data_IF_922389142225
#
_entry.id   IF_922389142225
#
_cell.length_a   1.000
_cell.length_b   1.000
_cell.length_c   1.000
_cell.angle_alpha   90.00
_cell.angle_beta   90.00
_cell.angle_gamma   90.00
#
_symmetry.space_group_name_H-M   'P 1'
#
loop_
_entity.id
_entity.type
_entity.pdbx_description
1 polymer ?
#
# COMPACT_ATOMS: atom_id res chain seq x y z
N UNK A 1 -8.99 19.81 -11.61
CA UNK A 1 -7.32 20.66 -11.95
C UNK A 1 -8.00 22.48 -11.74
N UNK A 2 -7.59 23.36 -11.02
CA UNK A 2 -7.87 24.64 -11.30
C UNK A 2 -6.73 25.42 -11.59
N UNK A 3 -6.10 26.13 -12.58
CA UNK A 3 -5.04 26.91 -12.30
C UNK A 3 -5.39 28.15 -13.82
N UNK A 4 -4.35 29.14 -13.22
CA UNK A 4 -4.15 30.64 -13.93
C UNK A 4 -3.63 30.86 -15.68
N UNK A 5 -3.23 29.50 -15.75
CA UNK A 5 -2.58 29.25 -17.37
C UNK A 5 -2.84 28.23 -17.68
N UNK A 6 -2.81 28.31 -19.02
CA UNK A 6 -3.47 26.77 -19.96
C UNK A 6 -2.55 25.63 -19.67
N UNK A 7 -2.82 24.43 -19.14
CA UNK A 7 -1.84 23.36 -19.33
C UNK A 7 -2.21 22.13 -20.47
N UNK A 8 -0.97 22.22 -21.07
CA UNK A 8 -1.15 21.00 -22.03
C UNK A 8 -0.78 19.51 -21.60
N UNK A 9 -1.49 19.09 -21.69
CA UNK A 9 -1.08 17.14 -21.74
C UNK A 9 -1.26 16.53 -22.99
N UNK A 10 -1.25 16.86 -24.09
CA UNK A 10 -1.50 16.67 -24.98
C UNK A 10 0.01 15.86 -25.64
N UNK A 11 1.20 15.96 -24.89
CA UNK A 11 2.36 15.51 -24.70
C UNK A 11 2.46 13.65 -24.35
N UNK A 12 2.98 13.01 -24.72
CA UNK A 12 2.76 11.28 -24.72
C UNK A 12 3.50 11.78 -23.09
N UNK A 13 3.67 10.42 -22.46
CA UNK A 13 3.52 10.27 -20.98
C UNK A 13 3.49 11.38 -20.23
N UNK A 14 2.23 12.36 -20.64
CA UNK A 14 2.13 13.71 -19.59
C UNK A 14 1.00 12.88 -18.52
N UNK A 15 1.42 13.74 -17.04
CA UNK A 15 0.89 13.65 -16.06
C UNK A 15 -0.44 13.06 -16.17
N UNK A 16 -1.14 13.95 -17.20
CA UNK A 16 -2.99 13.66 -16.95
C UNK A 16 -2.76 12.28 -17.39
N UNK A 17 -2.39 11.41 -18.09
CA UNK A 17 -2.78 10.13 -18.20
C UNK A 17 -2.81 9.31 -16.93
N UNK A 18 -1.96 9.19 -15.96
CA UNK A 18 -2.32 9.30 -14.49
C UNK A 18 -3.08 10.03 -13.60
N UNK A 19 -3.78 10.55 -13.98
CA UNK A 19 -4.77 11.55 -13.58
C UNK A 19 -6.13 11.38 -14.22
N UNK A 20 -5.89 10.71 -14.99
CA UNK A 20 -6.85 10.68 -15.92
C UNK A 20 -7.93 11.61 -17.07
N UNK A 21 -7.16 12.60 -16.92
CA UNK A 21 -6.78 13.60 -17.77
C UNK A 21 -6.74 12.99 -19.34
N UNK A 22 -7.68 13.69 -20.21
CA UNK A 22 -7.54 13.02 -21.74
C UNK A 22 -6.36 13.83 -22.36
N UNK A 23 -5.57 13.45 -23.89
CA UNK A 23 -4.24 14.43 -24.30
C UNK A 23 -5.08 15.72 -25.20
N UNK A 24 -4.84 16.98 -24.66
CA UNK A 24 -5.09 18.45 -24.76
C UNK A 24 -4.79 19.12 -24.23
N UNK A 25 -4.86 20.50 -24.62
CA UNK A 25 -4.82 21.43 -23.54
C UNK A 25 -5.99 22.10 -22.62
N UNK A 26 -5.47 22.21 -21.70
CA UNK A 26 -6.88 22.37 -20.38
C UNK A 26 -6.71 23.86 -20.64
N UNK A 27 -8.10 25.25 -20.71
CA UNK A 27 -7.95 26.30 -21.06
C UNK A 27 -7.96 26.88 -19.53
N UNK A 28 -6.98 28.07 -19.03
CA UNK A 28 -6.97 28.83 -18.06
C UNK A 28 -7.99 28.81 -16.80
N UNK A 29 -8.12 29.48 -16.03
CA UNK A 29 -9.09 29.64 -15.45
C UNK A 29 -10.55 29.13 -15.09
N UNK A 30 -10.10 28.25 -15.70
CA UNK A 30 -11.45 26.73 -15.51
C UNK A 30 -10.96 25.79 -14.87
N UNK A 31 -12.07 25.47 -13.83
CA UNK A 31 -11.72 24.17 -12.80
C UNK A 31 -12.21 22.96 -14.07
N UNK A 32 -11.35 22.08 -14.18
CA UNK A 32 -11.41 21.24 -14.85
C UNK A 32 -11.60 19.82 -14.33
N UNK A 33 -12.29 18.78 -14.82
CA UNK A 33 -12.32 17.67 -13.58
C UNK A 33 -12.04 15.96 -14.44
N UNK A 34 -11.26 15.38 -13.92
CA UNK A 34 -11.03 14.27 -14.39
C UNK A 34 -11.80 13.49 -15.50
N UNK A 35 -11.50 13.48 -17.10
CA UNK A 35 -12.25 12.47 -18.03
C UNK A 35 -12.86 11.29 -17.81
N UNK A 36 -11.64 10.81 -16.82
CA UNK A 36 -11.74 9.31 -16.40
C UNK A 36 -11.99 9.43 -14.88
N UNK A 37 -12.34 7.39 -14.95
CA UNK A 37 -12.18 7.38 -13.42
C UNK A 37 -11.16 6.96 -13.11
N UNK A 38 -9.89 7.75 -11.99
CA UNK A 38 -8.97 7.60 -11.64
C UNK A 38 -8.36 6.49 -10.37
N UNK A 39 -7.89 5.46 -10.67
CA UNK A 39 -7.25 4.58 -9.34
C UNK A 39 -6.20 4.75 -9.38
N UNK A 40 -5.63 5.41 -8.72
CA UNK A 40 -4.34 6.09 -8.38
C UNK A 40 -3.47 5.24 -7.33
N UNK A 41 -4.38 4.40 -6.69
CA UNK A 41 -3.49 3.42 -5.55
C UNK A 41 -4.04 1.63 -5.87
N UNK A 42 -3.44 1.22 -6.28
CA UNK A 42 -3.42 -0.53 -6.80
C UNK A 42 -3.56 -1.31 -5.56
N UNK A 43 -3.04 -0.73 -4.33
CA UNK A 43 -2.83 -1.22 -2.60
C UNK A 43 -4.09 -0.82 -2.38
N UNK A 44 -5.08 -1.88 -1.97
CA UNK A 44 -5.95 -1.62 -0.60
C UNK A 44 -5.49 -2.21 0.04
N UNK A 45 -5.42 -3.14 0.39
CA UNK A 45 -5.22 -4.09 1.37
C UNK A 45 -3.55 -4.31 1.70
N UNK A 46 -2.69 -4.00 3.16
CA UNK A 46 -1.27 -4.08 3.15
C UNK A 46 -1.74 -5.58 4.58
N UNK A 47 -1.08 -6.60 3.33
CA UNK A 47 -0.26 -7.86 4.53
C UNK A 47 0.81 -8.09 4.87
N UNK A 48 0.85 -8.21 6.15
CA UNK A 48 2.14 -8.42 6.50
C UNK A 48 3.15 -9.56 6.96
N UNK A 49 3.38 -10.66 5.92
CA UNK A 49 3.88 -11.86 6.58
C UNK A 49 5.08 -11.48 7.15
N UNK A 50 5.51 -12.68 8.09
CA UNK A 50 6.98 -13.20 8.52
C UNK A 50 7.24 -14.72 8.38
N UNK A 51 8.25 -15.13 8.25
CA UNK A 51 8.73 -16.57 7.95
C UNK A 51 9.10 -17.30 9.74
N UNK A 52 9.11 -16.29 10.90
CA UNK A 52 8.93 -16.78 12.26
C UNK A 52 7.98 -17.41 12.75
N UNK A 53 6.56 -17.17 12.34
CA UNK A 53 5.15 -17.84 12.76
C UNK A 53 4.63 -19.34 11.51
N UNK A 54 4.16 -20.06 12.35
CA UNK A 54 3.58 -21.23 12.21
C UNK A 54 2.05 -20.72 12.37
N UNK A 55 0.85 -20.92 10.88
CA UNK A 55 -0.89 -21.53 11.74
C UNK A 55 -1.43 -20.29 11.50
N UNK A 56 -0.93 -19.28 10.92
CA UNK A 56 -1.85 -18.48 10.17
C UNK A 56 -2.79 -19.18 8.75
N UNK A 57 -3.77 -18.87 8.81
CA UNK A 57 -4.67 -19.22 7.55
C UNK A 57 -5.36 -18.06 6.65
N UNK A 58 -4.95 -18.14 5.40
CA UNK A 58 -5.57 -17.19 4.11
C UNK A 58 -6.62 -18.45 3.59
N UNK A 59 -7.89 -18.28 3.49
CA UNK A 59 -8.63 -18.86 2.60
C UNK A 59 -8.59 -20.47 2.55
N UNK A 60 -8.55 -21.24 3.91
CA UNK A 60 -8.01 -22.51 4.75
C UNK A 60 -6.51 -23.03 3.86
N UNK A 61 -5.56 -22.08 3.69
CA UNK A 61 -4.31 -22.71 3.13
C UNK A 61 -3.39 -21.85 4.63
N UNK A 62 -2.15 -22.65 4.84
CA UNK A 62 -1.39 -22.01 5.87
C UNK A 62 -1.01 -21.11 4.98
N UNK A 63 -0.47 -19.74 6.04
CA UNK A 63 0.07 -18.46 5.29
C UNK A 63 1.10 -17.80 6.46
N UNK A 64 1.71 -16.92 6.34
CA UNK A 64 2.91 -16.10 7.20
C UNK A 64 2.34 -14.96 7.93
N UNK A 65 0.87 -14.37 7.34
CA UNK A 65 0.49 -13.10 7.37
C UNK A 65 0.08 -12.99 8.98
N UNK A 66 0.58 -12.33 9.80
CA UNK A 66 1.03 -11.56 10.94
C UNK A 66 -0.25 -10.49 11.32
N UNK A 67 -0.35 -10.03 10.15
CA UNK A 67 -1.14 -8.58 10.41
C UNK A 67 -2.13 -8.28 8.83
N UNK A 68 -3.20 -7.82 8.77
CA UNK A 68 -3.55 -7.03 7.52
C UNK A 68 -4.38 -6.04 8.17
N UNK A 69 -4.29 -5.11 7.38
CA UNK A 69 -5.40 -3.62 7.38
C UNK A 69 -5.24 -2.76 5.88
N UNK A 70 -6.73 -2.66 6.11
CA UNK A 70 -6.42 -1.35 4.88
C UNK A 70 -6.45 -0.31 4.73
N UNK A 71 -6.01 0.23 3.99
CA UNK A 71 -5.51 2.26 4.11
C UNK A 71 -6.72 2.84 4.44
N UNK A 72 -6.22 3.45 5.49
CA UNK A 72 -7.62 4.64 5.57
C UNK A 72 -7.15 6.53 5.94
N UNK A 73 -6.09 6.14 4.94
CA UNK A 73 -5.57 7.30 4.51
C UNK A 73 -5.74 7.41 3.44
N UNK A 74 -5.51 9.03 2.17
CA UNK A 74 -5.27 9.07 1.04
C UNK A 74 -4.51 9.12 0.84
N UNK A 75 -3.64 8.87 -0.78
CA UNK A 75 -2.65 9.05 -1.45
C UNK A 75 -1.92 9.70 -0.88
N UNK A 76 -0.20 9.56 -0.59
CA UNK A 76 0.47 10.84 -0.53
C UNK A 76 0.99 10.94 0.84
N UNK A 77 -0.19 10.25 1.99
CA UNK A 77 -0.14 10.34 3.42
C UNK A 77 0.84 9.24 3.87
N UNK A 78 1.60 9.52 4.86
CA UNK A 78 2.49 8.32 5.87
C UNK A 78 1.11 8.08 6.38
N UNK A 79 1.37 6.61 6.29
CA UNK A 79 0.58 5.20 7.11
C UNK A 79 1.09 4.96 7.89
N UNK A 80 0.47 4.92 9.16
CA UNK A 80 0.53 4.64 10.68
C UNK A 80 -0.73 3.91 11.21
N UNK A 81 -0.13 2.74 11.18
CA UNK A 81 -0.94 1.46 11.86
C UNK A 81 -0.74 0.38 13.24
N UNK A 82 -1.45 0.51 14.02
CA UNK A 82 -1.62 -0.07 15.01
C UNK A 82 -2.54 -0.92 15.52
N UNK A 83 -2.34 -2.50 15.71
CA UNK A 83 -3.39 -3.62 15.67
C UNK A 83 -4.21 -3.39 17.09
N UNK A 84 -5.36 -3.30 17.02
CA UNK A 84 -6.42 -2.58 17.92
C UNK A 84 -6.59 -3.68 19.34
N UNK A 85 -6.22 -4.72 18.81
CA UNK A 85 -6.90 -6.35 19.17
C UNK A 85 -5.59 -7.23 18.64
N UNK A 86 -4.40 -7.17 19.71
CA UNK A 86 -3.25 -8.25 19.45
C UNK A 86 -3.33 -9.69 19.15
N UNK A 87 -3.04 -10.81 18.41
CA UNK A 87 -3.09 -11.82 17.96
C UNK A 87 -1.80 -12.18 17.94
N UNK A 88 -1.79 -13.37 18.74
CA UNK A 88 0.06 -14.00 18.81
C UNK A 88 -0.36 -15.28 18.19
N UNK A 89 0.92 -15.59 17.70
CA UNK A 89 1.24 -16.88 16.60
C UNK A 89 2.09 -17.76 17.11
N UNK A 90 2.22 -19.12 17.42
CA UNK A 90 2.99 -19.58 17.70
C UNK A 90 4.40 -19.53 16.72
N UNK A 91 5.37 -19.54 17.22
CA UNK A 91 6.99 -19.05 16.61
C UNK A 91 7.43 -20.39 16.09
N UNK A 92 7.94 -20.95 15.07
CA UNK A 92 8.55 -22.15 14.58
C UNK A 92 9.67 -22.08 15.11
N UNK A 93 10.48 -21.52 15.99
CA UNK A 93 11.64 -22.00 16.26
C UNK A 93 12.17 -21.53 17.63
N UNK A 94 13.42 -22.12 18.25
CA UNK A 94 13.57 -22.07 19.24
C UNK A 94 14.43 -20.82 19.46
N UNK A 95 15.13 -20.19 18.52
CA UNK A 95 15.96 -19.00 18.28
C UNK A 95 15.66 -18.58 17.17
N UNK A 96 15.77 -16.69 17.18
CA UNK A 96 15.54 -15.99 16.08
C UNK A 96 16.84 -15.94 15.60
N UNK A 97 17.54 -16.19 14.56
CA UNK A 97 18.49 -16.06 13.91
C UNK A 97 18.13 -15.42 13.10
N UNK A 98 17.16 -14.86 12.29
CA UNK A 98 16.52 -14.83 11.23
C UNK A 98 15.05 -14.54 10.98
N UNK A 99 15.00 -12.65 10.93
CA UNK A 99 13.41 -12.17 10.41
C UNK A 99 13.52 -11.84 9.22
N UNK A 100 12.41 -12.21 8.62
CA UNK A 100 12.33 -12.10 7.52
C UNK A 100 10.12 -11.30 7.42
N UNK A 101 10.29 -9.63 6.95
CA UNK A 101 9.38 -9.19 7.00
C UNK A 101 8.89 -9.14 5.65
N UNK A 102 7.84 -9.44 4.63
CA UNK A 102 7.02 -9.09 3.33
C UNK A 102 5.88 -8.58 3.65
N UNK A 103 5.91 -7.42 3.04
CA UNK A 103 4.52 -6.61 2.49
C UNK A 103 4.26 -6.95 1.09
N UNK A 104 3.18 -7.58 1.60
CA UNK A 104 2.07 -7.64 0.16
C UNK A 104 0.42 -6.80 -0.28
N UNK A 105 0.29 -6.59 -1.14
CA UNK A 105 -0.93 -6.19 -1.17
C UNK A 105 -1.71 -7.32 -1.60
N UNK A 106 -3.21 -6.97 -1.57
CA UNK A 106 -4.34 -8.08 -2.13
C UNK A 106 -4.29 -9.02 -3.35
N UNK A 107 -3.81 -8.65 -4.30
CA UNK A 107 -3.04 -9.33 -5.28
C UNK A 107 -2.22 -10.34 -5.05
N UNK A 108 -1.60 -10.57 -3.82
CA UNK A 108 -0.54 -11.59 -3.69
C UNK A 108 0.96 -10.63 -4.01
N UNK A 109 1.06 -9.49 -4.65
CA UNK A 109 1.93 -8.71 -4.93
C UNK A 109 2.97 -8.07 -4.51
N UNK A 110 4.80 -7.76 -3.77
CA UNK A 110 5.09 -6.78 -3.31
C UNK A 110 4.88 -5.80 -3.20
N UNK A 111 4.74 -5.01 -2.31
CA UNK A 111 4.56 -3.50 -1.75
C UNK A 111 6.16 -3.28 -2.78
N UNK A 112 5.98 -1.76 -3.78
CA UNK A 112 7.10 -1.04 -4.34
C UNK A 112 6.65 -0.03 -2.96
N UNK A 113 8.07 0.40 -1.84
CA UNK A 113 8.10 1.49 -0.97
C UNK A 113 8.73 2.76 -1.90
N UNK A 114 9.38 2.21 -2.92
CA UNK A 114 10.47 3.55 -3.70
C UNK A 114 11.53 3.73 -2.79
N UNK A 115 11.89 3.24 -2.07
CA UNK A 115 13.24 4.01 -0.99
C UNK A 115 11.93 4.55 0.24
N UNK A 116 11.18 4.54 0.54
CA UNK A 116 10.23 5.12 1.53
C UNK A 116 10.97 4.58 3.05
N UNK A 117 11.25 4.96 4.03
CA UNK A 117 11.72 4.11 5.47
C UNK A 117 10.54 3.55 5.83
N UNK A 118 10.52 1.82 6.25
CA UNK A 118 9.83 1.84 6.84
C UNK A 118 10.22 1.03 8.45
N UNK A 119 9.52 1.46 8.99
CA UNK A 119 9.54 0.60 10.68
C UNK A 119 8.30 -0.15 11.26
N UNK A 120 8.68 -1.35 11.55
CA UNK A 120 8.31 -2.50 11.70
C UNK A 120 8.30 -2.85 13.17
N UNK A 121 7.26 -3.17 14.04
CA UNK A 121 8.11 -3.78 15.34
C UNK A 121 6.99 -5.20 15.21
N UNK A 122 7.48 -5.96 16.01
CA UNK A 122 7.23 -7.18 16.15
C UNK A 122 7.17 -7.30 17.63
N UNK A 123 5.92 -7.71 18.14
CA UNK A 123 5.89 -7.83 19.91
C UNK A 123 5.72 -9.71 19.47
N UNK A 124 7.34 -9.93 20.57
CA UNK A 124 7.23 -11.30 21.16
C UNK A 124 7.08 -11.58 22.20
N UNK A 125 6.75 -12.63 22.99
CA UNK A 125 5.96 -12.80 23.98
C UNK A 125 6.60 -14.03 24.39
N UNK A 126 7.36 -14.49 25.97
CA UNK A 126 7.72 -15.89 26.31
C UNK A 126 6.59 -16.02 27.36
N UNK A 127 6.01 -17.57 26.61
CA UNK A 127 5.03 -18.04 28.00
C UNK A 127 5.19 -18.45 28.99
#
# INVERSE_FOLDING_TARGET
MQCDVSIDLSMPNSIGELLGYEKRIYDANIKHQSDKLVNITKTNCIYIESNLVAGSFKNGKQSHTIHAFYLNVPPGYKVIENPTHLVFYPINCSSITHAEIILKNQDNELIDLRGEPVSIRLLIQDL
#
